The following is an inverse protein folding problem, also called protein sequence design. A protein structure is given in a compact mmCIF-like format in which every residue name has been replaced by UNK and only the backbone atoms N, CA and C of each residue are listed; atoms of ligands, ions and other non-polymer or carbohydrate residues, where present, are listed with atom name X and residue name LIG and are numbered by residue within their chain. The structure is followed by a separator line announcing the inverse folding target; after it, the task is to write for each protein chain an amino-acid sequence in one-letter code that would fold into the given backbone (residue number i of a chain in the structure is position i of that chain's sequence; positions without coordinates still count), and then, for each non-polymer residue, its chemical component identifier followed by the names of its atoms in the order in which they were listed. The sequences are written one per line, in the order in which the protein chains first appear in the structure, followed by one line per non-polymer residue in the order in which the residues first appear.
data_IF_684876727427
#
_entry.id   IF_684876727427
#
_cell.length_a   1.000
_cell.length_b   1.000
_cell.length_c   1.000
_cell.angle_alpha   90.00
_cell.angle_beta   90.00
_cell.angle_gamma   90.00
#
_symmetry.space_group_name_H-M   'P 1'
#
loop_
_entity.id
_entity.type
_entity.pdbx_description
1 polymer ?
#
# COMPACT_ATOMS: atom_id res chain seq x y z
N UNK A 1 21.52 -54.98 44.43
CA UNK A 1 21.66 -55.69 42.91
C UNK A 1 20.57 -55.45 42.82
N UNK A 2 20.32 -54.27 41.56
CA UNK A 2 18.50 -54.68 41.24
C UNK A 2 18.34 -55.58 39.96
N UNK A 3 17.51 -56.47 40.42
CA UNK A 3 16.83 -57.65 39.44
C UNK A 3 16.72 -57.52 37.98
N UNK A 4 17.22 -57.99 37.12
CA UNK A 4 17.23 -57.68 35.82
C UNK A 4 16.28 -58.73 34.82
N UNK A 5 15.06 -59.09 35.90
CA UNK A 5 14.44 -59.62 35.43
C UNK A 5 12.78 -59.05 36.27
N UNK A 6 13.30 -57.58 36.41
CA UNK A 6 12.09 -56.45 36.65
C UNK A 6 12.42 -55.55 35.70
N UNK A 7 13.78 -55.25 34.96
CA UNK A 7 13.96 -54.46 34.11
C UNK A 7 13.41 -55.10 33.14
N UNK A 8 13.56 -55.84 32.17
CA UNK A 8 13.29 -56.73 31.66
C UNK A 8 11.40 -56.45 31.01
N UNK A 9 10.75 -56.61 32.23
CA UNK A 9 9.40 -56.52 32.69
C UNK A 9 8.58 -55.55 32.69
N UNK A 10 9.47 -54.48 32.42
CA UNK A 10 9.32 -52.85 32.45
C UNK A 10 8.90 -52.59 30.65
N UNK A 11 10.19 -53.01 30.19
CA UNK A 11 10.08 -52.65 28.80
C UNK A 11 9.40 -53.23 27.80
N UNK A 12 9.04 -55.01 28.21
CA UNK A 12 8.18 -55.58 27.34
C UNK A 12 6.66 -54.97 27.85
N UNK A 13 6.39 -53.97 28.83
CA UNK A 13 5.14 -53.55 28.99
C UNK A 13 4.50 -52.74 28.77
N UNK A 14 5.22 -51.98 26.88
CA UNK A 14 4.95 -51.04 26.41
C UNK A 14 4.78 -49.42 27.32
N UNK A 15 5.11 -49.54 28.58
CA UNK A 15 5.15 -48.39 29.50
C UNK A 15 5.99 -47.52 28.68
N UNK A 16 6.98 -47.11 27.43
CA UNK A 16 7.05 -45.94 26.84
C UNK A 16 6.08 -45.17 27.54
N UNK A 17 6.83 -44.19 27.95
CA UNK A 17 6.56 -43.10 28.48
C UNK A 17 6.26 -42.51 26.66
N UNK A 18 5.01 -41.83 26.57
CA UNK A 18 4.41 -41.50 25.43
C UNK A 18 4.88 -40.03 25.30
N UNK A 19 5.79 -39.93 24.63
CA UNK A 19 6.52 -39.13 23.76
C UNK A 19 5.97 -37.63 23.77
N UNK A 20 5.39 -36.92 24.31
CA UNK A 20 4.27 -36.04 23.93
C UNK A 20 4.54 -35.63 22.66
N UNK A 21 3.81 -36.10 21.50
CA UNK A 21 3.81 -35.17 20.18
C UNK A 21 4.12 -33.47 20.54
N UNK A 22 5.18 -32.85 19.69
CA UNK A 22 4.91 -31.59 20.39
C UNK A 22 3.64 -30.86 19.57
N UNK A 23 2.84 -29.97 20.32
CA UNK A 23 1.64 -29.86 19.89
C UNK A 23 1.66 -28.31 18.68
N UNK A 24 0.98 -28.92 17.73
CA UNK A 24 0.88 -28.22 16.23
C UNK A 24 0.44 -26.71 16.77
N UNK A 25 1.57 -26.05 16.49
CA UNK A 25 1.98 -24.56 16.30
C UNK A 25 1.03 -24.45 15.09
N UNK A 26 0.03 -23.15 15.74
CA UNK A 26 -1.05 -22.74 14.43
C UNK A 26 -0.69 -21.04 14.16
N UNK A 27 -0.43 -20.18 13.12
CA UNK A 27 -0.59 -19.18 13.26
C UNK A 27 -1.78 -18.37 13.99
N UNK A 28 -3.02 -19.01 13.66
CA UNK A 28 -4.35 -18.83 14.21
C UNK A 28 -5.02 -19.93 14.90
N UNK A 29 -4.79 -19.57 16.16
CA UNK A 29 -5.03 -20.25 17.42
C UNK A 29 -6.71 -20.48 16.99
N UNK A 30 -7.70 -19.92 16.66
CA UNK A 30 -9.38 -19.49 16.44
C UNK A 30 -9.48 -20.44 15.95
N UNK A 31 -9.00 -21.06 14.42
CA UNK A 31 -9.21 -21.75 13.26
C UNK A 31 -8.53 -22.75 13.29
N UNK A 32 -7.41 -22.71 13.41
CA UNK A 32 -6.04 -23.60 13.67
C UNK A 32 -5.63 -23.87 11.97
N UNK A 33 -5.33 -22.29 11.77
CA UNK A 33 -5.35 -22.16 10.05
C UNK A 33 -5.99 -22.94 9.27
N UNK A 34 -7.41 -23.32 9.65
CA UNK A 34 -7.80 -23.67 8.15
C UNK A 34 -9.02 -22.44 7.72
N UNK A 35 -9.26 -21.32 8.13
CA UNK A 35 -9.63 -20.09 8.00
C UNK A 35 -11.22 -20.50 8.36
N UNK A 36 -11.93 -21.33 8.88
CA UNK A 36 -13.20 -21.61 9.13
C UNK A 36 -13.53 -21.85 10.43
N UNK A 37 -14.53 -21.94 11.08
CA UNK A 37 -14.59 -22.30 12.45
C UNK A 37 -15.73 -22.88 12.84
N UNK A 38 -15.73 -24.34 13.38
CA UNK A 38 -16.99 -25.38 13.42
C UNK A 38 -17.25 -24.96 14.31
N UNK A 39 -18.70 -24.41 13.89
CA UNK A 39 -20.08 -24.02 15.47
C UNK A 39 -20.75 -25.53 16.16
N UNK A 40 -20.28 -26.71 15.92
CA UNK A 40 -21.04 -27.61 16.10
C UNK A 40 -20.04 -28.93 15.66
N UNK A 41 -18.81 -28.61 16.87
CA UNK A 41 -17.55 -30.21 16.36
C UNK A 41 -18.34 -31.60 16.82
N UNK A 42 -17.92 -32.27 15.67
CA UNK A 42 -18.37 -33.55 15.63
C UNK A 42 -19.54 -33.98 14.83
N UNK A 43 -20.30 -32.98 14.61
CA UNK A 43 -21.66 -33.25 13.86
C UNK A 43 -21.08 -33.00 12.30
N UNK A 44 -21.26 -34.07 11.86
CA UNK A 44 -20.97 -34.29 9.68
C UNK A 44 -22.07 -33.47 9.38
N UNK A 45 -21.04 -32.77 8.45
CA UNK A 45 -21.68 -31.48 8.02
C UNK A 45 -22.36 -30.17 8.95
N UNK A 46 -21.38 -30.01 10.19
CA UNK A 46 -21.80 -29.19 10.82
C UNK A 46 -22.05 -27.31 10.07
N UNK A 47 -23.06 -26.95 10.42
CA UNK A 47 -22.69 -25.29 10.16
C UNK A 47 -20.94 -24.80 10.84
N UNK A 48 -20.41 -23.98 9.57
CA UNK A 48 -18.93 -23.22 9.61
C UNK A 48 -19.45 -21.92 9.17
N UNK A 49 -18.80 -20.84 9.85
CA UNK A 49 -18.10 -19.74 9.50
C UNK A 49 -17.12 -19.20 9.62
N UNK A 50 -16.68 -17.87 8.51
CA UNK A 50 -15.52 -17.97 8.45
C UNK A 50 -14.92 -17.21 9.43
N UNK A 51 -13.45 -17.58 9.58
CA UNK A 51 -12.99 -17.03 10.80
C UNK A 51 -12.52 -15.40 10.03
N UNK A 52 -13.02 -14.48 11.66
CA UNK A 52 -12.90 -12.97 11.33
C UNK A 52 -11.15 -12.58 11.63
N UNK A 53 -10.72 -13.26 11.91
CA UNK A 53 -9.14 -12.81 12.29
C UNK A 53 -8.27 -13.63 10.93
N UNK A 54 -8.49 -14.38 10.30
CA UNK A 54 -7.78 -14.99 9.06
C UNK A 54 -8.34 -14.20 7.96
N UNK A 55 -9.67 -13.50 8.02
CA UNK A 55 -10.42 -12.73 6.84
C UNK A 55 -9.42 -11.48 7.05
N UNK A 56 -9.46 -10.70 8.19
CA UNK A 56 -9.00 -9.71 8.32
C UNK A 56 -7.18 -9.37 8.06
N UNK A 57 -6.61 -10.50 8.33
CA UNK A 57 -5.21 -10.93 7.68
C UNK A 57 -4.75 -10.86 7.11
N UNK A 58 -5.82 -11.61 5.79
CA UNK A 58 -5.80 -11.62 4.37
C UNK A 58 -6.21 -10.64 3.26
N UNK A 59 -6.96 -9.99 4.59
CA UNK A 59 -7.60 -8.63 3.91
C UNK A 59 -6.56 -8.13 3.29
N UNK A 60 -5.80 -7.14 5.08
CA UNK A 60 -4.56 -6.21 4.72
C UNK A 60 -3.73 -7.09 4.26
N UNK A 61 -3.07 -7.73 3.74
CA UNK A 61 -2.43 -8.66 2.74
C UNK A 61 -2.82 -8.66 1.52
N UNK A 62 -3.54 -8.78 1.07
CA UNK A 62 -4.24 -8.13 -0.29
C UNK A 62 -4.23 -6.77 -0.62
N UNK A 63 -4.61 -5.92 0.46
CA UNK A 63 -4.66 -4.17 -0.22
C UNK A 63 -3.15 -3.48 0.05
N UNK A 64 -2.17 -4.60 0.41
CA UNK A 64 -0.97 -4.41 0.50
C UNK A 64 -0.27 -4.91 -0.85
N UNK A 65 -0.47 -5.70 -0.74
CA UNK A 65 -0.15 -6.63 -2.56
C UNK A 65 -0.19 -5.86 -3.36
N UNK A 66 -1.67 -5.02 -3.55
CA UNK A 66 -2.49 -4.20 -4.05
C UNK A 66 -1.99 -2.58 -4.39
N UNK A 67 -1.16 -2.56 -3.40
CA UNK A 67 -0.45 -0.98 -2.71
C UNK A 67 1.23 -0.87 -4.08
N UNK A 68 1.51 -1.94 -3.98
CA UNK A 68 2.55 -1.01 -4.97
C UNK A 68 3.68 -1.27 -4.35
N UNK A 69 3.50 -0.99 -3.28
CA UNK A 69 4.52 -0.86 -1.87
C UNK A 69 5.85 -1.38 -2.16
N UNK A 70 6.93 -1.31 -2.23
CA UNK A 70 8.33 -2.26 -1.82
C UNK A 70 8.27 -2.60 -0.66
N UNK A 71 8.63 -3.67 0.06
CA UNK A 71 8.84 -4.36 1.85
C UNK A 71 9.83 -3.55 2.15
N UNK A 72 10.59 -2.40 1.51
CA UNK A 72 11.66 -1.86 2.74
C UNK A 72 10.71 -0.24 2.48
N UNK A 73 9.20 0.15 2.06
CA UNK A 73 8.50 0.77 2.17
C UNK A 73 7.87 0.77 3.83
N UNK A 74 7.51 -0.21 4.89
CA UNK A 74 7.18 -0.94 6.05
C UNK A 74 7.47 0.36 7.08
N UNK A 75 8.62 0.44 6.80
CA UNK A 75 9.35 1.55 7.85
C UNK A 75 8.85 3.10 7.90
N UNK A 76 8.67 3.24 6.84
CA UNK A 76 8.46 4.60 6.21
C UNK A 76 6.58 5.27 6.49
N UNK A 77 6.64 4.94 8.00
CA UNK A 77 5.58 5.41 8.81
C UNK A 77 5.16 6.87 8.99
N UNK A 78 3.93 7.43 9.14
CA UNK A 78 4.37 8.91 9.97
C UNK A 78 4.92 9.07 11.36
N UNK A 79 4.81 8.03 11.99
CA UNK A 79 5.30 8.19 13.15
C UNK A 79 7.01 7.91 12.72
N UNK A 80 7.55 7.43 11.67
CA UNK A 80 9.58 6.93 11.83
C UNK A 80 9.41 8.35 11.11
N UNK A 81 8.84 9.38 10.42
CA UNK A 81 9.12 10.66 9.93
C UNK A 81 9.75 11.72 10.73
N UNK A 82 10.96 11.92 10.27
CA UNK A 82 11.63 12.82 10.95
C UNK A 82 10.94 14.27 11.09
N UNK A 83 10.56 15.24 11.88
CA UNK A 83 10.13 16.43 11.51
C UNK A 83 11.32 17.43 11.32
N UNK A 84 11.00 18.11 11.07
CA UNK A 84 12.51 19.74 10.34
C UNK A 84 11.33 20.76 9.72
N UNK A 85 12.46 21.80 10.57
CA UNK A 85 11.83 23.23 9.69
C UNK A 85 11.38 22.92 8.19
N UNK A 86 10.20 23.49 8.03
CA UNK A 86 9.52 23.01 6.37
C UNK A 86 9.10 21.84 5.86
N UNK A 87 8.98 20.80 7.10
CA UNK A 87 8.16 19.54 7.29
C UNK A 87 6.98 20.16 7.69
N UNK A 88 6.20 20.23 8.43
CA UNK A 88 5.48 20.27 9.21
C UNK A 88 4.25 20.81 8.70
N UNK A 89 4.07 21.32 8.07
CA UNK A 89 2.82 21.70 7.19
C UNK A 89 2.33 20.87 5.91
N UNK A 90 3.83 19.98 5.75
CA UNK A 90 3.37 18.44 4.53
C UNK A 90 3.30 17.59 5.32
N UNK A 91 3.81 17.27 6.53
CA UNK A 91 3.10 15.78 7.77
C UNK A 91 1.86 16.39 8.12
N UNK A 92 1.50 17.64 8.63
CA UNK A 92 -0.18 17.79 8.98
C UNK A 92 -1.21 17.44 7.79
N UNK A 93 -1.11 18.00 6.31
CA UNK A 93 -1.85 17.67 5.18
C UNK A 93 -1.61 16.17 4.78
N UNK A 94 -0.45 15.59 5.32
CA UNK A 94 -0.55 14.15 4.32
C UNK A 94 -1.30 13.27 5.52
N UNK A 95 -0.87 13.74 6.96
CA UNK A 95 -2.34 12.83 8.05
C UNK A 95 -3.65 13.31 7.97
N UNK A 96 -4.05 14.61 7.39
CA UNK A 96 -5.20 15.04 7.06
C UNK A 96 -5.76 14.21 5.96
N UNK A 97 -5.35 13.72 4.73
CA UNK A 97 -5.64 13.18 3.87
C UNK A 97 -5.47 11.80 3.82
N UNK A 98 -4.65 11.41 5.21
CA UNK A 98 -4.39 9.78 5.47
C UNK A 98 -6.02 10.09 6.27
N UNK A 99 -6.54 10.38 7.14
CA UNK A 99 -7.47 10.67 7.28
C UNK A 99 -9.18 10.71 7.01
N UNK A 100 -8.80 10.60 5.54
CA UNK A 100 -10.09 11.57 4.93
C UNK A 100 -10.35 13.03 4.66
N UNK A 101 -9.61 13.77 4.88
CA UNK A 101 -9.65 15.07 4.50
C UNK A 101 -10.45 15.47 3.34
N UNK A 102 -11.53 16.44 3.28
CA UNK A 102 -12.67 16.72 2.44
C UNK A 102 -11.79 17.37 1.09
N UNK A 103 -11.05 17.94 0.95
CA UNK A 103 -10.15 17.93 -0.29
C UNK A 103 -9.13 16.78 -0.73
N UNK A 104 -9.86 16.17 -2.17
CA UNK A 104 -9.01 15.22 -2.37
C UNK A 104 -8.04 15.26 -2.91
N UNK A 105 -7.27 16.30 -3.44
CA UNK A 105 -6.25 16.54 -4.03
C UNK A 105 -4.97 16.97 -2.91
N UNK A 106 -3.86 16.46 -2.52
CA UNK A 106 -2.72 16.60 -2.12
C UNK A 106 -1.19 17.33 -2.84
N UNK A 107 -0.67 17.93 -3.40
CA UNK A 107 0.67 18.08 -4.12
C UNK A 107 1.41 18.99 -2.75
N UNK A 108 2.74 17.39 -2.62
CA UNK A 108 3.94 18.19 -2.12
C UNK A 108 4.94 18.95 -3.10
N UNK A 109 5.58 19.90 -3.18
CA UNK A 109 6.40 20.16 -3.98
C UNK A 109 8.05 20.61 -3.03
N UNK A 110 8.91 20.02 -3.36
CA UNK A 110 10.00 20.27 -2.77
C UNK A 110 11.40 19.36 -3.48
N UNK A 111 12.88 20.07 -2.92
CA UNK A 111 13.56 19.13 -3.20
C UNK A 111 13.78 17.85 -2.84
N UNK A 112 14.73 16.73 -3.82
CA UNK A 112 15.53 15.57 -3.35
C UNK A 112 15.34 15.80 -1.85
N UNK A 113 15.16 15.05 -0.63
CA UNK A 113 15.57 14.49 0.48
C UNK A 113 14.68 15.26 1.59
N UNK A 114 13.70 16.44 0.93
CA UNK A 114 12.59 17.02 1.99
C UNK A 114 11.77 15.88 2.53
N UNK A 115 11.87 14.82 2.22
CA UNK A 115 10.68 13.90 2.84
C UNK A 115 9.33 13.37 2.46
N UNK A 116 8.62 14.00 1.02
CA UNK A 116 7.78 13.69 0.33
C UNK A 116 7.48 12.63 0.01
N UNK A 117 8.19 11.63 -0.40
CA UNK A 117 7.60 9.85 -0.96
C UNK A 117 7.88 9.58 0.57
N UNK A 118 8.26 9.69 1.34
CA UNK A 118 8.37 9.00 3.20
C UNK A 118 7.14 9.33 3.30
N UNK A 119 6.75 10.14 3.23
CA UNK A 119 4.85 11.12 3.73
C UNK A 119 3.44 10.30 2.86
N UNK A 120 4.02 10.25 0.97
CA UNK A 120 3.33 9.24 0.35
C UNK A 120 2.70 8.27 0.76
N UNK A 121 4.57 7.33 1.26
CA UNK A 121 4.47 6.16 1.69
C UNK A 121 3.52 5.83 2.89
N UNK A 122 4.15 7.03 3.87
CA UNK A 122 2.94 6.88 4.92
C UNK A 122 1.32 7.70 4.97
N UNK A 123 0.92 7.61 4.13
CA UNK A 123 -0.38 7.95 3.92
C UNK A 123 -0.94 6.50 3.23
N UNK A 124 -0.42 6.18 2.64
CA UNK A 124 -0.45 4.51 1.58
C UNK A 124 -0.63 3.39 2.34
N UNK A 125 0.22 3.37 3.70
CA UNK A 125 0.31 2.79 4.94
C UNK A 125 -0.64 2.92 5.77
N UNK A 126 -1.17 4.04 6.26
CA UNK A 126 -2.11 4.65 7.26
C UNK A 126 -3.57 3.74 6.16
N UNK A 127 -3.58 3.99 4.99
CA UNK A 127 -4.90 3.60 4.41
C UNK A 127 -5.15 2.14 4.40
N UNK A 128 -3.94 1.49 4.00
CA UNK A 128 -4.14 0.09 4.34
C UNK A 128 -4.20 -0.02 5.28
N UNK A 129 -3.50 -0.15 7.13
CA UNK A 129 -3.73 -0.58 8.31
C UNK A 129 -5.22 -0.10 8.36
N UNK A 130 -6.20 0.47 7.72
CA UNK A 130 -7.63 1.02 8.22
C UNK A 130 -8.43 0.19 7.16
N UNK A 131 -7.68 -0.60 6.98
CA UNK A 131 -8.61 -1.66 4.87
C UNK A 131 -9.07 -1.01 4.36
N UNK A 132 -8.37 0.58 3.83
CA UNK A 132 -8.51 1.26 2.78
C UNK A 132 -7.51 0.79 1.75
N UNK A 133 -8.27 1.07 0.17
CA UNK A 133 -7.30 0.52 -0.82
C UNK A 133 -6.28 1.68 -1.14
N UNK A 134 -5.27 1.96 -1.47
CA UNK A 134 -4.34 3.30 -2.32
C UNK A 134 -3.26 2.54 -2.97
N UNK A 135 -3.23 2.87 -3.49
CA UNK A 135 -1.83 2.35 -4.81
C UNK A 135 -0.86 3.41 -5.09
N UNK A 136 0.29 2.77 -4.44
CA UNK A 136 1.40 3.83 -4.81
C UNK A 136 2.09 3.73 -6.17
N UNK A 137 2.39 4.56 -7.03
CA UNK A 137 3.29 4.72 -8.39
C UNK A 137 3.71 5.80 -8.72
N UNK A 138 5.41 5.69 -8.75
CA UNK A 138 6.07 6.70 -9.52
C UNK A 138 5.31 6.68 -11.22
N UNK A 139 5.42 8.12 -11.88
CA UNK A 139 4.91 8.29 -13.18
C UNK A 139 5.46 7.96 -14.12
N UNK A 140 7.09 7.63 -13.96
CA UNK A 140 7.25 6.82 -14.89
C UNK A 140 6.52 5.25 -15.04
N UNK A 141 6.31 4.35 -13.55
CA UNK A 141 6.28 3.08 -13.43
C UNK A 141 4.61 3.07 -14.11
N UNK A 142 4.26 4.09 -13.74
CA UNK A 142 2.59 3.78 -14.13
C UNK A 142 2.51 4.09 -15.67
N UNK A 143 3.09 4.79 -16.14
CA UNK A 143 3.36 5.00 -17.62
C UNK A 143 3.52 3.48 -18.84
N UNK A 144 4.88 3.09 -17.90
CA UNK A 144 5.63 2.01 -18.60
C UNK A 144 4.51 0.81 -17.84
N UNK A 145 3.34 1.10 -17.03
CA UNK A 145 2.86 -0.41 -17.23
C UNK A 145 1.29 0.12 -17.82
N UNK A 146 1.31 1.51 -17.81
CA UNK A 146 0.41 1.69 -19.48
C UNK A 146 0.39 1.08 -20.83
N UNK A 147 1.77 1.16 -20.41
CA UNK A 147 2.62 1.12 -22.07
C UNK A 147 2.73 -0.31 -22.34
N UNK A 148 2.80 -1.57 -21.42
CA UNK A 148 3.12 -2.78 -21.27
C UNK A 148 1.49 -3.45 -21.75
N UNK A 149 0.72 -2.82 -21.41
CA UNK A 149 -1.05 -3.42 -22.04
C UNK A 149 -0.87 -3.15 -23.25
N UNK A 150 -0.36 -2.01 -24.09
CA UNK A 150 -0.65 -1.99 -25.69
C UNK A 150 0.29 -2.93 -26.01
N UNK A 151 0.05 -4.20 -26.92
CA UNK A 151 0.34 -4.69 -28.20
C UNK A 151 1.25 -6.12 -27.58
N UNK A 152 0.97 -7.12 -26.41
CA UNK A 152 0.96 -8.20 -26.26
C UNK A 152 0.70 -9.77 -27.37
N UNK A 153 1.46 -9.80 -28.15
CA UNK A 153 0.49 -10.96 -29.16
C UNK A 153 -0.29 -11.55 -29.00
N UNK A 154 -0.50 -11.93 -27.62
CA UNK A 154 -2.22 -13.12 -27.27
C UNK A 154 -3.04 -12.13 -27.02
N UNK A 155 -3.37 -10.31 -26.86
CA UNK A 155 -3.98 -9.82 -25.89
C UNK A 155 -4.89 -8.74 -26.15
N UNK A 156 -5.85 -8.36 -26.83
CA UNK A 156 -6.64 -7.61 -27.17
C UNK A 156 -6.48 -6.18 -26.66
N UNK A 157 -6.88 -5.15 -27.24
CA UNK A 157 -7.47 -3.97 -26.62
C UNK A 157 -7.77 -3.80 -25.43
N UNK A 158 -8.65 -4.67 -24.81
CA UNK A 158 -9.17 -4.94 -23.94
C UNK A 158 -8.32 -4.87 -22.61
N UNK A 159 -6.29 -5.01 -22.52
CA UNK A 159 -5.87 -4.91 -21.50
C UNK A 159 -5.12 -3.65 -21.06
N UNK A 160 -4.89 -2.65 -22.57
CA UNK A 160 -5.08 -1.55 -21.83
C UNK A 160 -6.04 -0.73 -21.46
N UNK A 161 -7.24 -0.56 -21.72
CA UNK A 161 -8.30 -0.31 -21.13
C UNK A 161 -8.79 -0.70 -19.95
N UNK A 162 -8.74 -2.03 -19.15
CA UNK A 162 -8.81 -2.79 -18.47
C UNK A 162 -8.17 -2.05 -17.29
N UNK A 163 -6.11 -1.73 -17.62
CA UNK A 163 -5.39 -0.94 -16.58
C UNK A 163 -5.75 0.24 -16.12
N UNK A 164 -6.33 0.80 -17.67
CA UNK A 164 -6.36 2.60 -17.37
C UNK A 164 -7.29 2.59 -15.97
N UNK A 165 -8.56 1.72 -16.93
CA UNK A 165 -9.88 1.77 -15.77
C UNK A 165 -9.52 1.70 -14.38
N UNK A 166 -8.51 0.56 -13.79
CA UNK A 166 -8.24 0.35 -12.77
C UNK A 166 -7.74 1.56 -12.26
N UNK A 167 -6.84 2.41 -12.92
CA UNK A 167 -5.87 3.59 -11.85
C UNK A 167 -6.82 4.94 -12.03
N UNK A 168 -8.04 4.85 -13.46
CA UNK A 168 -8.70 5.75 -13.72
C UNK A 168 -9.96 5.80 -12.01
N UNK A 169 -10.17 4.63 -11.37
CA UNK A 169 -11.04 4.31 -10.65
C UNK A 169 -10.59 3.94 -9.43
N UNK A 170 -10.00 4.26 -9.23
CA UNK A 170 -8.86 3.51 -7.82
C UNK A 170 -9.06 4.54 -6.83
N UNK A 171 -10.02 3.94 -5.97
CA UNK A 171 -10.19 4.82 -4.77
C UNK A 171 -9.05 6.11 -4.01
N UNK A 172 -7.80 5.62 -4.24
CA UNK A 172 -6.63 6.26 -3.83
C UNK A 172 -5.46 6.37 -4.28
N UNK A 173 -4.72 7.38 -5.18
CA UNK A 173 -3.56 7.04 -5.58
C UNK A 173 -2.45 8.22 -5.16
N UNK A 174 -1.38 7.65 -5.34
CA UNK A 174 -0.03 8.20 -5.14
C UNK A 174 0.63 8.34 -6.78
N UNK A 175 0.77 9.22 -6.80
CA UNK A 175 1.93 9.66 -8.21
C UNK A 175 3.10 10.34 -7.45
N UNK A 176 4.19 9.68 -7.68
CA UNK A 176 5.39 10.31 -7.32
C UNK A 176 6.20 10.71 -7.97
N UNK A 177 6.88 11.73 -8.26
CA UNK A 177 8.14 12.38 -8.53
C UNK A 177 7.62 12.41 -10.13
N UNK A 178 6.11 13.53 -9.82
CA UNK A 178 5.65 13.77 -11.63
C UNK A 178 6.45 14.69 -12.10
N UNK A 179 6.76 14.78 -13.82
CA UNK A 179 6.90 16.10 -14.39
C UNK A 179 7.49 16.08 -15.41
N UNK A 180 8.62 14.83 -15.36
CA UNK A 180 9.85 14.78 -16.92
C UNK A 180 8.84 14.21 -17.86
N UNK A 181 8.12 12.93 -17.26
CA UNK A 181 7.12 12.36 -17.94
C UNK A 181 5.81 12.93 -19.10
N UNK A 182 5.72 14.08 -19.04
CA UNK A 182 4.86 15.43 -19.57
C UNK A 182 5.98 15.42 -20.84
N UNK A 183 7.47 15.80 -20.79
CA UNK A 183 8.03 15.89 -22.08
C UNK A 183 7.76 15.10 -23.21
N UNK A 184 6.75 13.88 -23.61
CA UNK A 184 7.03 13.37 -24.37
C UNK A 184 4.80 12.97 -24.75
N UNK A 185 4.33 13.64 -25.69
CA UNK A 185 3.34 13.64 -26.34
C UNK A 185 2.26 12.28 -25.47
N UNK A 186 3.04 11.53 -26.14
CA UNK A 186 2.24 9.66 -24.84
C UNK A 186 2.10 10.58 -23.69
N UNK A 187 3.10 10.07 -23.19
CA UNK A 187 3.03 11.16 -21.53
C UNK A 187 1.89 11.71 -20.73
N UNK A 188 2.16 13.21 -21.67
CA UNK A 188 1.52 13.94 -21.37
C UNK A 188 -0.43 13.57 -21.57
N UNK A 189 -0.63 13.14 -22.68
CA UNK A 189 -1.81 12.96 -23.11
C UNK A 189 -2.40 11.84 -21.99
N UNK A 190 -1.33 10.85 -21.65
CA UNK A 190 -2.24 9.56 -20.51
C UNK A 190 -2.36 10.47 -18.88
N UNK A 191 -1.13 11.35 -18.30
CA UNK A 191 -1.52 12.10 -16.80
C UNK A 191 -2.64 13.21 -17.52
N UNK A 192 -2.52 13.53 -18.51
CA UNK A 192 -3.76 14.81 -18.56
C UNK A 192 -4.99 13.63 -19.09
N UNK A 193 -5.12 12.65 -18.60
CA UNK A 193 -6.40 12.15 -18.57
C UNK A 193 -6.69 11.27 -17.70
N UNK A 194 -5.73 11.00 -17.05
CA UNK A 194 -5.66 10.57 -15.57
C UNK A 194 -5.83 11.38 -14.43
N UNK A 195 -5.22 12.94 -14.63
CA UNK A 195 -5.22 13.73 -13.90
C UNK A 195 -6.89 14.41 -13.78
N UNK A 196 -7.20 14.55 -14.76
CA UNK A 196 -8.69 15.20 -15.53
C UNK A 196 -9.65 14.18 -15.00
N UNK A 197 -9.76 12.83 -15.08
CA UNK A 197 -10.47 11.81 -14.68
C UNK A 197 -11.24 11.74 -13.23
N UNK A 198 -9.49 11.64 -12.71
CA UNK A 198 -10.03 11.80 -11.00
C UNK A 198 -10.62 13.28 -10.60
N UNK A 199 -10.02 14.18 -11.09
CA UNK A 199 -10.66 15.60 -10.73
C UNK A 199 -11.88 15.25 -10.67
N UNK A 200 -12.22 14.90 -11.98
CA UNK A 200 -13.75 15.65 -12.16
C UNK A 200 -14.96 14.22 -11.24
N UNK A 201 -14.24 13.28 -10.79
CA UNK A 201 -14.85 12.26 -9.92
C UNK A 201 -13.91 12.53 -8.73
N UNK A 202 -13.21 13.61 -7.68
CA UNK A 202 -12.84 14.10 -6.54
C UNK A 202 -12.24 12.97 -6.21
N UNK A 203 -11.78 11.60 -6.69
CA UNK A 203 -11.01 10.52 -6.55
C UNK A 203 -9.89 11.33 -5.82
N UNK A 204 -9.48 10.88 -4.62
CA UNK A 204 -8.51 11.21 -3.76
C UNK A 204 -6.94 10.92 -4.23
N UNK A 205 -6.36 12.08 -4.30
CA UNK A 205 -5.00 11.63 -5.37
C UNK A 205 -3.68 12.58 -4.81
N UNK A 206 -2.76 11.91 -3.79
CA UNK A 206 -1.74 12.80 -3.44
C UNK A 206 -0.36 12.79 -5.00
N UNK A 207 0.30 14.08 -5.11
CA UNK A 207 1.30 14.10 -6.19
C UNK A 207 2.21 14.23 -5.44
N UNK A 208 3.19 14.32 -5.92
CA UNK A 208 4.71 14.58 -5.82
C UNK A 208 6.14 15.10 -6.38
N UNK A 209 6.22 16.15 -6.27
CA UNK A 209 6.91 16.68 -7.83
C UNK A 209 8.43 17.60 -7.15
N UNK A 210 9.38 17.81 -7.57
CA UNK A 210 10.29 19.05 -7.54
C UNK A 210 9.64 20.43 -7.83
N UNK A 211 10.36 21.11 -6.99
CA UNK A 211 10.16 22.39 -7.48
C UNK A 211 10.50 23.02 -9.33
N UNK A 212 11.57 22.38 -9.92
CA UNK A 212 11.90 22.76 -11.14
C UNK A 212 10.66 21.52 -12.09
N UNK A 213 10.32 21.09 -11.60
CA UNK A 213 9.43 20.27 -12.64
C UNK A 213 7.82 20.81 -12.91
N UNK A 214 7.60 21.64 -11.48
CA UNK A 214 6.48 22.30 -12.15
C UNK A 214 6.64 22.77 -13.21
N UNK A 215 7.31 23.86 -14.01
CA UNK A 215 7.25 24.45 -15.10
C UNK A 215 6.98 23.20 -16.27
N UNK A 216 6.98 22.09 -16.07
CA UNK A 216 7.21 21.25 -16.79
C UNK A 216 5.46 20.63 -17.38
N UNK A 217 4.54 21.06 -16.13
CA UNK A 217 2.96 20.53 -16.54
C UNK A 217 2.43 21.46 -17.05
N UNK A 218 1.67 21.14 -18.38
CA UNK A 218 0.68 21.15 -18.60
C UNK A 218 -0.77 22.14 -18.01
N UNK A 219 -1.03 23.32 -18.83
CA UNK A 219 -1.94 24.17 -17.72
C UNK A 219 -3.05 23.39 -17.34
N UNK A 220 -3.33 22.54 -18.02
CA UNK A 220 -4.72 21.64 -17.45
C UNK A 220 -4.01 20.40 -16.10
N UNK A 221 -3.06 20.22 -16.24
CA UNK A 221 -2.59 19.07 -14.77
C UNK A 221 -2.45 20.38 -13.96
N UNK A 222 -1.71 21.60 -14.24
CA UNK A 222 -1.47 22.40 -12.76
C UNK A 222 -2.43 22.92 -12.67
N UNK A 223 -3.73 23.30 -13.13
CA UNK A 223 -4.91 24.01 -13.12
C UNK A 223 -5.67 22.73 -11.91
N UNK A 224 -5.99 21.44 -11.95
CA UNK A 224 -6.07 20.47 -11.25
C UNK A 224 -5.56 20.09 -9.92
N UNK A 225 -4.66 20.00 -10.61
CA UNK A 225 -3.55 19.68 -8.96
C UNK A 225 -3.55 20.61 -7.80
N UNK A 226 -3.48 21.85 -8.28
CA UNK A 226 -3.74 23.38 -7.74
C UNK A 226 -4.82 23.96 -7.53
N UNK A 227 -5.88 23.68 -7.56
CA UNK A 227 -7.43 24.42 -7.67
C UNK A 227 -7.64 24.39 -6.16
N UNK A 228 -7.52 25.36 -5.35
CA UNK A 228 -7.65 25.54 -3.65
C UNK A 228 -9.26 24.55 -3.25
N UNK A 229 -9.72 24.97 -4.30
CA UNK A 229 -11.36 23.97 -4.05
C UNK A 229 -10.93 22.56 -3.66
N UNK A 230 -10.23 22.02 -4.43
CA UNK A 230 -9.97 20.29 -4.05
C UNK A 230 -8.82 20.07 -4.02
N UNK A 231 -7.81 20.99 -3.92
CA UNK A 231 -6.21 20.21 -3.66
C UNK A 231 -5.64 21.42 -2.69
N UNK A 232 -4.93 20.75 -1.67
CA UNK A 232 -3.87 21.39 -1.19
C UNK A 232 -2.92 21.46 -1.45
N UNK A 233 -1.89 22.49 -1.44
CA UNK A 233 -0.63 22.17 -2.31
C UNK A 233 0.60 22.87 -0.96
N UNK A 234 1.54 22.09 -1.02
CA UNK A 234 2.57 22.23 0.55
C UNK A 234 4.16 22.32 -0.43
N UNK A 235 4.48 23.51 -0.44
CA UNK A 235 6.24 23.39 -0.54
C UNK A 235 6.93 23.53 0.46
N UNK A 236 7.15 22.70 0.12
CA UNK A 236 9.23 21.87 1.11
C UNK A 236 10.25 22.50 0.71
N UNK A 237 10.37 23.38 0.32
CA UNK A 237 12.12 24.23 -0.46
C UNK A 237 12.96 24.09 0.65
N UNK A 238 12.22 24.85 2.17
CA UNK A 238 13.05 25.16 2.95
C UNK A 238 13.65 23.91 4.09
N UNK A 239 13.03 22.33 3.41
CA UNK A 239 13.48 21.41 4.16
C UNK A 239 14.73 20.92 3.50
N UNK A 240 15.56 20.64 4.48
CA UNK A 240 17.42 20.39 4.19
C UNK A 240 16.89 18.79 3.91
N UNK A 241 18.03 18.31 3.32
CA UNK A 241 18.24 16.99 2.58
C UNK A 241 18.00 16.17 4.53
N UNK A 242 17.70 15.09 4.12
CA UNK A 242 18.48 14.59 5.82
C UNK A 242 19.25 13.19 5.05
N UNK A 243 18.94 13.18 4.20
CA UNK A 243 20.37 12.18 3.65
C UNK A 243 21.86 12.57 4.02
N UNK A 244 21.49 13.70 3.97
CA UNK A 244 22.95 14.25 4.64
C UNK A 244 23.41 14.71 6.02
N UNK A 245 22.05 14.69 6.76
CA UNK A 245 22.20 15.00 8.27
C UNK A 245 22.44 13.66 8.55
N UNK A 246 23.77 13.54 8.85
CA UNK A 246 24.58 11.67 9.76
C UNK A 246 23.77 11.91 11.16
#
# INVERSE_FOLDING_TARGET
MMDIGEALRRMKRGEGALNPQPEPVYECADCQDSGVIELSPGTRNGPTEVCSKCQEKERTARLWRGSLLPEEARAKTFKAFRKRPGTIPALEAAQALAGGLWRPFLTLIGYPGAGKTHLAIAVCLHRIANGQAAQFWTAELLLRYLRDGIGQPSDSMDDYEHRSRALLLHPFLVLDDLGWQQKTPWGEVQLDELIDSRYGRELPTMVTMEPSKVALLSDRISSRIQDKRLAVVVRMEEAKDYRREG
#
